data_IF_033341701006
#
_entry.id   IF_033341701006
#
_cell.length_a   1.000
_cell.length_b   1.000
_cell.length_c   1.000
_cell.angle_alpha   90.00
_cell.angle_beta   90.00
_cell.angle_gamma   90.00
#
_symmetry.space_group_name_H-M   'P 1'
#
loop_
_entity.id
_entity.type
_entity.pdbx_description
1 polymer ?
#
# COMPACT_ATOMS: atom_id res chain seq x y z
N UNK A 1 0.74 16.73 2.13
CA UNK A 1 -0.06 15.95 1.27
C UNK A 1 0.30 14.75 0.92
N UNK A 2 -0.09 13.50 0.42
CA UNK A 2 0.73 12.46 0.00
C UNK A 2 0.23 12.62 -1.30
N UNK A 3 0.98 12.77 -2.23
CA UNK A 3 0.43 12.36 -3.92
C UNK A 3 0.20 11.04 -4.53
N UNK A 4 -1.46 10.97 -4.86
CA UNK A 4 -1.34 9.76 -5.43
C UNK A 4 -1.49 10.10 -6.92
N UNK A 5 -1.30 8.46 -7.49
CA UNK A 5 -1.21 9.47 -8.91
C UNK A 5 -2.36 9.41 -9.50
N UNK A 6 -2.21 9.83 -10.24
CA UNK A 6 -4.52 10.42 -11.03
C UNK A 6 -4.30 8.94 -11.79
N UNK A 7 -5.92 9.02 -11.74
CA UNK A 7 -6.28 8.12 -12.37
C UNK A 7 -6.33 8.18 -13.68
N UNK A 8 -6.21 7.29 -14.35
CA UNK A 8 -6.28 7.66 -16.10
C UNK A 8 -7.69 6.30 -16.49
N UNK A 9 -8.31 5.48 -15.72
CA UNK A 9 -8.99 4.61 -16.44
C UNK A 9 -9.74 4.58 -14.93
N UNK A 10 -10.79 5.45 -14.86
CA UNK A 10 -11.74 5.39 -13.85
C UNK A 10 -12.71 4.14 -13.60
N UNK A 11 -13.26 3.54 -15.08
CA UNK A 11 -14.15 2.84 -15.66
C UNK A 11 -13.40 1.79 -15.33
N UNK A 12 -11.91 1.51 -14.48
CA UNK A 12 -11.40 0.04 -14.62
C UNK A 12 -10.36 0.09 -13.38
N UNK A 13 -10.40 1.22 -12.56
CA UNK A 13 -9.84 1.43 -11.67
C UNK A 13 -10.29 0.41 -10.12
N UNK A 14 -9.05 -0.23 -9.80
CA UNK A 14 -9.77 -0.66 -8.48
C UNK A 14 -9.35 -0.55 -7.21
N UNK A 15 -10.02 -0.82 -6.25
CA UNK A 15 -10.04 -0.37 -4.48
C UNK A 15 -8.91 -1.01 -4.36
N UNK A 16 -7.92 -0.60 -3.27
CA UNK A 16 -6.90 -1.02 -2.95
C UNK A 16 -6.89 -0.60 -0.89
N UNK A 17 -7.21 -1.59 -0.63
CA UNK A 17 -6.61 -1.52 0.80
C UNK A 17 -5.65 -1.87 1.28
N UNK A 18 -5.24 -0.97 2.36
CA UNK A 18 -3.60 -1.61 3.50
C UNK A 18 -4.00 -1.42 4.53
N UNK A 19 -3.52 -3.00 5.04
CA UNK A 19 -3.63 -2.15 6.39
C UNK A 19 -1.96 -2.82 7.36
N UNK A 20 -1.85 -2.18 8.15
CA UNK A 20 -0.69 -2.25 8.73
C UNK A 20 -0.57 -2.98 9.99
N UNK A 21 -0.62 -4.26 9.51
CA UNK A 21 -0.53 -5.51 10.91
C UNK A 21 0.83 -5.54 12.12
N UNK A 22 1.74 -4.24 11.72
CA UNK A 22 2.73 -4.35 12.94
C UNK A 22 2.15 -3.84 14.09
N UNK A 23 2.79 -5.08 15.52
CA UNK A 23 2.00 -5.25 16.55
C UNK A 23 2.98 -4.43 17.59
N UNK A 24 4.23 -4.07 17.16
CA UNK A 24 4.62 -3.63 18.69
C UNK A 24 5.44 -2.10 18.10
N UNK A 25 5.43 -1.69 19.60
CA UNK A 25 5.60 -0.14 19.87
C UNK A 25 5.71 0.72 18.81
N UNK A 26 6.44 1.72 18.90
CA UNK A 26 6.83 3.16 18.04
C UNK A 26 6.49 2.37 16.26
N UNK A 27 7.47 1.24 16.57
CA UNK A 27 7.29 1.07 14.49
C UNK A 27 5.50 1.13 14.46
N UNK A 28 4.48 0.46 15.24
CA UNK A 28 3.31 0.92 14.39
C UNK A 28 3.10 1.99 13.99
N UNK A 29 4.02 3.09 14.01
CA UNK A 29 3.27 4.58 13.86
C UNK A 29 4.43 5.22 12.74
N UNK A 30 5.51 4.76 12.49
CA UNK A 30 6.75 4.91 11.55
C UNK A 30 6.60 3.91 10.00
N UNK A 31 5.55 3.72 9.86
CA UNK A 31 5.18 2.99 8.36
C UNK A 31 4.81 4.40 7.92
N UNK A 32 5.53 4.04 6.44
CA UNK A 32 5.58 4.95 5.12
C UNK A 32 5.09 4.25 4.42
N UNK A 33 3.64 3.73 3.63
CA UNK A 33 3.48 3.32 2.38
C UNK A 33 4.10 4.01 1.13
N UNK A 34 4.39 3.35 0.39
CA UNK A 34 5.17 4.18 -1.62
C UNK A 34 4.29 3.37 -2.47
N UNK A 35 4.35 3.48 -3.79
CA UNK A 35 3.73 3.34 -4.73
C UNK A 35 4.37 3.99 -6.07
N UNK A 36 5.38 2.68 -6.47
CA UNK A 36 6.23 2.78 -7.20
C UNK A 36 7.67 4.26 -6.86
N UNK A 37 7.47 3.84 -5.79
CA UNK A 37 9.33 4.57 -5.31
C UNK A 37 8.23 6.00 -4.59
N UNK A 38 7.22 6.36 -4.64
CA UNK A 38 6.72 7.60 -3.93
C UNK A 38 5.85 7.30 -3.32
N UNK A 39 6.78 7.91 -2.16
CA UNK A 39 5.59 7.96 -0.30
C UNK A 39 4.71 8.61 -1.20
N UNK A 40 2.99 7.82 -0.40
CA UNK A 40 1.69 8.38 -0.84
C UNK A 40 1.31 8.20 0.98
N UNK A 41 1.42 7.26 1.59
CA UNK A 41 0.86 7.46 2.75
C UNK A 41 1.46 7.22 4.15
N UNK A 42 1.45 8.16 5.27
CA UNK A 42 2.59 7.83 6.65
C UNK A 42 1.58 7.39 7.36
N UNK A 43 1.57 6.26 8.09
CA UNK A 43 0.61 5.39 8.91
C UNK A 43 0.92 6.04 9.98
N UNK A 44 -0.08 6.98 10.83
CA UNK A 44 0.32 7.09 12.02
C UNK A 44 -0.55 6.59 13.42
N UNK A 45 -1.78 6.73 13.86
CA UNK A 45 -2.96 6.32 14.70
C UNK A 45 -3.75 5.21 14.13
N UNK A 46 -3.76 5.76 12.31
CA UNK A 46 -4.60 4.99 11.72
C UNK A 46 -4.37 3.68 11.26
N UNK A 47 -4.72 2.61 11.34
CA UNK A 47 -3.63 1.46 10.95
C UNK A 47 -4.41 0.90 9.88
N UNK A 48 -5.23 1.37 8.66
CA UNK A 48 -6.38 1.38 7.65
C UNK A 48 -6.01 2.41 6.58
N UNK A 49 -5.40 2.34 5.18
CA UNK A 49 -5.62 3.10 3.84
C UNK A 49 -5.80 2.62 3.03
N UNK A 50 -6.91 3.17 2.66
CA UNK A 50 -7.62 2.42 0.99
C UNK A 50 -7.24 3.87 -0.09
N UNK A 51 -7.81 3.31 -1.15
CA UNK A 51 -7.15 4.43 -2.56
C UNK A 51 -7.61 3.52 -3.70
N UNK A 52 -7.41 4.29 -5.00
CA UNK A 52 -8.03 3.83 -6.22
C UNK A 52 -6.90 3.94 -7.28
N UNK A 53 -7.20 2.83 -7.82
CA UNK A 53 -5.09 2.89 -8.58
C UNK A 53 -5.63 2.04 -9.99
N UNK A 54 -5.37 2.67 -11.30
CA UNK A 54 -5.58 2.16 -12.63
C UNK A 54 -4.77 0.53 -12.53
N UNK A 55 -5.60 -0.62 -13.04
CA UNK A 55 -5.04 -1.58 -13.53
C UNK A 55 -3.55 -1.53 -14.27
N UNK A 56 -2.81 -2.55 -14.01
CA UNK A 56 -1.65 -2.60 -14.33
C UNK A 56 -0.63 -3.25 -13.13
N UNK A 57 0.81 -3.57 -13.66
CA UNK A 57 1.89 -3.95 -12.50
C UNK A 57 2.31 -2.32 -11.75
N UNK A 58 2.34 -2.31 -10.47
CA UNK A 58 2.80 -1.35 -9.65
C UNK A 58 3.86 -1.99 -8.53
N UNK A 59 4.32 -1.14 -8.38
CA UNK A 59 5.34 -1.66 -7.13
C UNK A 59 4.57 -1.07 -5.87
N UNK A 60 4.62 -2.20 -4.77
CA UNK A 60 3.75 -1.88 -3.79
C UNK A 60 4.79 -1.96 -2.76
N UNK A 61 5.34 -1.12 -1.44
CA UNK A 61 5.97 -0.69 -0.53
C UNK A 61 6.13 -0.22 0.10
N UNK A 62 7.30 0.06 1.52
CA UNK A 62 6.99 0.81 2.60
C UNK A 62 8.34 0.81 3.03
N UNK A 63 8.33 1.63 3.74
CA UNK A 63 9.05 2.34 4.53
C UNK A 63 9.26 2.22 6.20
N UNK A 64 10.14 2.07 7.13
CA UNK A 64 9.96 1.98 8.39
C UNK A 64 11.43 1.93 9.17
N UNK A 65 11.64 3.09 9.39
CA UNK A 65 12.90 3.63 9.71
C UNK A 65 13.77 3.46 8.77
N UNK A 66 14.81 2.69 8.51
CA UNK A 66 15.82 2.36 7.35
C UNK A 66 15.45 1.15 6.83
N UNK A 67 14.48 0.80 7.15
CA UNK A 67 14.03 -0.31 6.30
C UNK A 67 12.99 -0.08 4.96
N UNK A 68 13.66 -0.25 3.81
CA UNK A 68 12.69 -0.04 2.45
C UNK A 68 11.89 -1.68 2.12
N UNK A 69 11.00 -2.08 1.50
CA UNK A 69 10.32 -3.57 1.58
C UNK A 69 9.54 -3.01 0.09
N UNK A 70 9.41 -3.82 -0.63
CA UNK A 70 8.72 -3.83 -2.20
C UNK A 70 8.38 -5.05 -2.54
N UNK A 71 7.44 -4.72 -3.49
CA UNK A 71 7.03 -6.09 -3.91
C UNK A 71 6.01 -5.47 -5.33
N UNK A 72 6.34 -6.33 -6.54
CA UNK A 72 5.45 -6.33 -8.01
C UNK A 72 3.91 -7.16 -7.96
N UNK A 73 3.26 -5.94 -8.32
CA UNK A 73 2.02 -6.17 -7.97
C UNK A 73 1.11 -6.27 -9.30
N UNK A 74 0.43 -7.11 -9.53
CA UNK A 74 -0.72 -6.92 -11.16
C UNK A 74 -1.76 -6.83 -10.45
N UNK A 75 -2.48 -5.60 -10.68
CA UNK A 75 -3.74 -4.91 -10.49
C UNK A 75 -4.70 -5.67 -11.71
N UNK A 76 -5.57 -6.12 -11.19
CA UNK A 76 -5.76 -6.46 -12.46
C UNK A 76 -7.34 -5.49 -12.48
N UNK A 77 -8.19 -4.89 -13.41
CA UNK A 77 -9.61 -4.21 -13.44
C UNK A 77 -10.46 -4.27 -12.79
N UNK A 78 -11.38 -3.49 -12.15
CA UNK A 78 -12.75 -3.47 -11.31
C UNK A 78 -12.15 -4.77 -10.38
N UNK A 79 -11.22 -4.87 -9.69
CA UNK A 79 -11.33 -5.55 -8.66
C UNK A 79 -10.81 -4.83 -7.14
N UNK A 80 -11.34 -5.47 -6.36
CA UNK A 80 -10.73 -4.83 -4.91
C UNK A 80 -9.85 -5.70 -4.13
N UNK A 81 -8.96 -5.28 -3.69
CA UNK A 81 -7.96 -5.70 -2.85
C UNK A 81 -7.59 -5.35 -1.37
N UNK A 82 -6.92 -6.28 -1.15
CA UNK A 82 -6.91 -6.19 0.10
C UNK A 82 -4.88 -6.79 0.77
N UNK A 83 -4.26 -5.53 1.28
CA UNK A 83 -2.90 -6.10 1.45
C UNK A 83 -2.38 -5.92 3.26
N UNK A 84 -1.97 -6.56 3.34
CA UNK A 84 -1.63 -6.92 4.48
C UNK A 84 0.22 -6.39 4.63
N UNK A 85 0.82 -5.00 5.75
CA UNK A 85 2.33 -4.70 5.65
C UNK A 85 2.29 -5.10 7.12
N UNK A 86 3.87 -6.05 7.08
CA UNK A 86 3.86 -6.46 8.41
C UNK A 86 5.20 -6.44 8.67
N UNK A 87 5.74 -7.35 9.77
CA UNK A 87 7.29 -7.06 9.27
C UNK A 87 7.92 -8.56 8.86
N UNK A 88 8.95 -8.08 8.69
CA UNK A 88 9.95 -9.34 7.96
C UNK A 88 9.83 -9.20 6.09
N UNK A 89 9.61 -7.26 6.25
CA UNK A 89 8.90 -7.16 4.51
C UNK A 89 7.53 -7.64 3.61
N UNK A 90 6.27 -8.12 5.04
CA UNK A 90 5.51 -8.66 4.60
C UNK A 90 4.71 -7.53 3.81
N UNK A 91 4.49 -7.94 2.54
CA UNK A 91 3.41 -7.22 1.73
C UNK A 91 2.63 -8.27 1.32
N UNK A 92 1.64 -8.44 2.16
CA UNK A 92 0.41 -10.07 1.48
C UNK A 92 -0.55 -9.52 0.92
N UNK A 93 -1.13 -9.86 -0.23
CA UNK A 93 -2.28 -10.02 -0.60
C UNK A 93 -3.32 -11.27 0.02
N UNK A 94 -4.26 -10.33 0.82
CA UNK A 94 -5.22 -11.24 1.77
C UNK A 94 -6.69 -11.32 0.93
N UNK A 95 -7.06 -10.74 -0.07
CA UNK A 95 -8.12 -11.23 -0.87
C UNK A 95 -8.08 -9.96 -2.10
N UNK A 96 -8.77 -10.50 -2.74
CA UNK A 96 -8.73 -9.78 -4.46
C UNK A 96 -10.33 -10.07 -4.23
#
# INVERSE_FOLDING_TARGET
>A
KNPLPPIQSPDTSSQIFLKNVFTSGRDVYDLTFTLNNVPIYRFGETRQYSFYLDAGDHMLGFTRGSKNCETNVYIRPNANYVFELGPECRIEMMSE
#
